data_IF_309471239580
#
_entry.id   IF_309471239580
#
_cell.length_a   1.000
_cell.length_b   1.000
_cell.length_c   1.000
_cell.angle_alpha   90.00
_cell.angle_beta   90.00
_cell.angle_gamma   90.00
#
_symmetry.space_group_name_H-M   'P 1'
#
loop_
_entity.id
_entity.type
_entity.pdbx_description
1 polymer ?
#
# COMPACT_ATOMS: atom_id res chain seq x y z
N UNK A 1 -6.52 5.90 10.09
CA UNK A 1 -6.05 5.02 8.74
C UNK A 1 -4.91 6.43 7.66
N UNK A 2 -4.41 5.76 7.03
CA UNK A 2 -3.52 6.56 6.68
C UNK A 2 -3.93 6.49 5.02
N UNK A 3 -3.18 7.39 4.31
CA UNK A 3 -3.37 7.78 3.02
C UNK A 3 -2.13 7.73 2.37
N UNK A 4 -1.89 7.39 1.16
CA UNK A 4 -0.09 7.33 0.77
C UNK A 4 -0.64 6.90 -0.68
N UNK A 5 1.03 6.38 -1.68
CA UNK A 5 1.21 6.25 -2.46
C UNK A 5 1.91 4.81 -2.48
N UNK A 6 1.92 4.31 -3.80
CA UNK A 6 2.69 2.76 -4.18
C UNK A 6 3.97 3.41 -4.61
N UNK A 7 4.89 3.03 -4.46
CA UNK A 7 6.26 3.61 -5.05
C UNK A 7 7.02 2.01 -5.86
N UNK A 8 6.59 0.87 -5.24
CA UNK A 8 7.09 -0.04 -6.15
C UNK A 8 6.06 -0.85 -5.87
N UNK A 9 6.38 -1.71 -7.33
CA UNK A 9 5.41 -3.59 -6.99
C UNK A 9 6.29 -4.12 -7.88
N UNK A 10 6.29 -5.16 -6.92
CA UNK A 10 7.29 -6.27 -7.01
C UNK A 10 6.82 -7.49 -7.41
N UNK A 11 6.38 -7.77 -9.09
CA UNK A 11 5.06 -8.79 -9.16
C UNK A 11 5.37 -9.97 -9.22
N UNK A 12 7.25 -10.40 -9.64
CA UNK A 12 7.14 -11.85 -8.83
C UNK A 12 7.08 -12.26 -7.48
N UNK A 13 7.31 -11.18 -6.68
CA UNK A 13 7.12 -11.99 -5.13
C UNK A 13 5.70 -11.15 -4.36
N UNK A 14 5.06 -10.84 -5.61
CA UNK A 14 3.63 -10.13 -4.74
C UNK A 14 4.09 -9.14 -3.63
N UNK A 15 4.91 -8.40 -3.48
CA UNK A 15 5.09 -7.48 -2.57
C UNK A 15 5.11 -6.13 -2.68
N UNK A 16 5.05 -4.75 -2.32
CA UNK A 16 5.22 -3.93 -2.96
C UNK A 16 5.98 -2.38 -1.23
N UNK A 17 5.87 -1.03 -1.68
CA UNK A 17 6.14 -0.48 -1.13
C UNK A 17 5.05 0.87 -1.51
N UNK A 18 4.89 1.49 -0.48
CA UNK A 18 3.54 2.30 -0.20
C UNK A 18 4.56 3.68 0.32
N UNK A 19 4.41 5.12 0.17
CA UNK A 19 4.97 6.40 1.18
C UNK A 19 3.61 6.99 1.42
N UNK A 20 3.67 7.37 2.88
CA UNK A 20 2.70 8.29 3.52
C UNK A 20 2.88 9.56 3.51
N UNK A 21 1.88 10.26 3.39
CA UNK A 21 2.33 11.64 3.35
C UNK A 21 3.29 12.62 4.39
N UNK A 22 3.47 11.72 4.91
CA UNK A 22 4.89 12.72 5.83
C UNK A 22 6.51 11.77 5.50
N UNK A 23 6.16 11.29 4.30
CA UNK A 23 7.55 10.90 3.80
C UNK A 23 7.87 9.06 4.35
N UNK A 24 7.35 8.78 5.07
CA UNK A 24 7.67 7.56 5.67
C UNK A 24 7.18 6.02 4.62
N UNK A 25 7.35 5.39 4.42
CA UNK A 25 7.71 3.95 3.96
C UNK A 25 7.52 2.97 4.63
N UNK A 26 6.34 2.08 3.76
CA UNK A 26 5.81 0.92 4.49
C UNK A 26 5.92 -0.02 3.35
N UNK A 27 6.46 -1.55 3.87
CA UNK A 27 6.23 -2.53 3.32
C UNK A 27 5.00 -3.26 3.48
N UNK A 28 4.46 -3.88 2.08
CA UNK A 28 3.36 -4.63 2.15
C UNK A 28 3.48 -6.27 1.08
N UNK A 29 2.46 -7.05 1.57
CA UNK A 29 2.76 -8.32 1.18
C UNK A 29 1.01 -8.47 0.66
N UNK A 30 0.65 -9.12 -1.06
CA UNK A 30 -0.61 -9.55 -1.57
C UNK A 30 -1.95 -9.89 0.46
N UNK A 31 -1.08 -10.16 0.86
CA UNK A 31 -2.49 -10.72 2.03
C UNK A 31 -2.54 -9.39 2.43
N UNK A 32 -2.17 -8.23 2.15
CA UNK A 32 -2.31 -7.30 3.39
C UNK A 32 -3.63 -6.41 2.42
N UNK A 33 -4.02 -6.92 1.45
CA UNK A 33 -4.80 -5.80 0.22
C UNK A 33 -6.40 -6.57 0.70
N UNK A 34 -7.05 -5.13 0.71
CA UNK A 34 -8.38 -5.31 1.15
C UNK A 34 -9.03 -5.20 -0.28
N UNK A 35 -10.08 -6.70 -0.68
CA UNK A 35 -10.90 -5.92 -1.34
C UNK A 35 -10.09 -5.50 -3.11
N UNK A 36 -9.28 -6.17 -3.26
CA UNK A 36 -8.35 -5.78 -4.25
C UNK A 36 -7.16 -6.74 -4.27
N UNK A 37 -6.61 -7.09 -6.00
CA UNK A 37 -5.83 -8.12 -6.01
C UNK A 37 -4.56 -7.71 -6.64
N UNK A 38 -3.62 -8.09 -6.09
CA UNK A 38 -1.88 -7.69 -6.31
C UNK A 38 -2.07 -7.07 -7.50
N UNK A 39 -2.92 -8.27 -8.98
CA UNK A 39 -2.50 -7.73 -10.18
C UNK A 39 -3.03 -6.46 -10.65
N UNK A 40 -4.55 -6.15 -9.80
CA UNK A 40 -4.56 -4.65 -10.26
C UNK A 40 -3.90 -3.53 -9.56
N UNK A 41 -3.16 -3.90 -8.53
CA UNK A 41 -2.67 -2.30 -8.79
C UNK A 41 -1.77 -1.71 -9.71
N UNK A 42 -1.56 -0.70 -9.08
CA UNK A 42 -0.19 0.46 -10.17
C UNK A 42 0.50 1.26 -9.27
N UNK A 43 1.68 1.38 -9.91
CA UNK A 43 2.47 2.59 -8.93
C UNK A 43 2.02 3.72 -9.52
N UNK A 44 2.15 4.42 -8.14
CA UNK A 44 1.98 6.22 -8.04
C UNK A 44 0.44 5.61 -7.65
N UNK A 45 -0.16 4.94 -7.55
CA UNK A 45 -1.90 4.79 -6.95
C UNK A 45 -2.01 5.52 -6.40
N UNK A 46 -3.23 5.97 -5.69
CA UNK A 46 -2.68 6.35 -4.23
C UNK A 46 -4.14 5.51 -3.34
N UNK A 47 -3.80 4.76 -2.20
CA UNK A 47 -3.86 4.23 -1.81
C UNK A 47 -4.76 4.16 0.03
N UNK A 48 -5.39 4.13 0.64
CA UNK A 48 -5.77 4.05 1.86
C UNK A 48 -5.00 2.60 2.82
N UNK A 49 -4.66 2.54 3.84
CA UNK A 49 -3.97 1.55 4.95
C UNK A 49 -3.89 2.39 6.03
N UNK A 50 -4.06 0.53 7.13
CA UNK A 50 -2.84 0.83 8.50
C UNK A 50 -1.87 0.59 8.41
N UNK A 51 -0.89 1.17 9.46
CA UNK A 51 0.51 0.61 9.48
C UNK A 51 0.79 0.24 10.90
N UNK A 52 1.79 -1.09 11.12
CA UNK A 52 1.92 -1.00 12.11
C UNK A 52 3.67 -1.26 12.23
N UNK A 53 4.24 -1.05 13.56
CA UNK A 53 5.80 -1.36 13.38
C UNK A 53 6.34 -2.56 13.40
N UNK A 54 7.23 -3.02 12.87
CA UNK A 54 7.60 -4.44 13.06
C UNK A 54 9.03 -4.19 12.78
N UNK A 55 9.84 -5.61 12.46
CA UNK A 55 11.42 -5.06 12.99
C UNK A 55 11.85 -4.93 11.67
N UNK A 56 11.52 -5.01 10.78
CA UNK A 56 12.25 -4.01 9.54
C UNK A 56 11.21 -2.70 9.00
N UNK A 57 10.83 -1.86 9.93
CA UNK A 57 10.02 -1.00 9.80
C UNK A 57 8.63 -0.76 9.59
N UNK A 58 8.17 -0.22 8.76
CA UNK A 58 6.34 -0.26 8.89
C UNK A 58 5.76 -1.27 8.16
N UNK A 59 5.02 -2.00 7.96
CA UNK A 59 4.37 -2.66 7.34
C UNK A 59 2.63 -2.41 7.65
N UNK A 60 2.16 -2.05 6.28
CA UNK A 60 1.10 -1.48 6.05
C UNK A 60 0.48 -2.94 5.53
N UNK A 61 -0.98 -2.51 6.32
CA UNK A 61 -2.26 -3.42 5.97
C UNK A 61 -3.53 -2.94 5.42
N UNK A 62 -4.60 -3.88 5.20
CA UNK A 62 -5.58 -3.42 5.35
C UNK A 62 -5.41 -2.06 3.87
N UNK A 63 -4.67 -2.69 2.88
CA UNK A 63 -4.24 -1.49 1.97
C UNK A 63 -5.79 -1.72 0.78
N UNK A 64 -6.44 -0.66 0.50
CA UNK A 64 -7.29 -0.76 -0.85
C UNK A 64 -6.98 0.69 -1.39
N UNK A 65 -7.48 0.67 -2.82
CA UNK A 65 -7.59 1.88 -3.12
C UNK A 65 -8.21 3.33 -2.97
N UNK A 66 -7.53 4.88 -2.98
CA UNK A 66 -8.56 5.70 -2.11
C UNK A 66 -9.45 5.79 -2.96
N UNK A 67 -10.50 6.05 -2.17
CA UNK A 67 -12.02 6.43 -3.11
C UNK A 67 -11.91 7.80 -3.82
N UNK A 68 -11.62 7.83 -4.66
CA UNK A 68 -11.41 8.77 -5.64
C UNK A 68 -13.00 9.55 -5.98
N UNK A 69 -13.44 9.62 -5.47
CA UNK A 69 -13.74 9.95 -5.46
C UNK A 69 -14.55 10.92 -6.66
N UNK A 70 -15.02 11.08 -6.77
CA UNK A 70 -15.36 11.48 -7.36
C UNK A 70 -15.81 11.56 -7.81
N UNK A 71 -15.54 11.34 -7.59
CA UNK A 71 -16.12 11.93 -8.42
C UNK A 71 -16.49 11.38 -8.72
#
# INVERSE_FOLDING_TARGET
MHVGTITKLFHDKEHGLIRDKNGEEAHFHKHCLWNIQFKELLEKQAVEFEIQPSTKGFLAFHIRPLAAQGQ
#
